data_IF_943384068720
#
_entry.id   IF_943384068720
#
_cell.length_a   1.000
_cell.length_b   1.000
_cell.length_c   1.000
_cell.angle_alpha   90.00
_cell.angle_beta   90.00
_cell.angle_gamma   90.00
#
_symmetry.space_group_name_H-M   'P 1'
#
loop_
_entity.id
_entity.type
_entity.pdbx_description
1 polymer ?
#
# COMPACT_ATOMS: atom_id res chain seq x y z
N UNK A 1 -10.00 -2.35 -1.11
CA UNK A 1 -9.81 -2.76 -2.15
C UNK A 1 -8.73 -1.50 -3.06
N UNK A 2 -7.90 -1.72 -3.56
CA UNK A 2 -6.61 -0.78 -3.71
C UNK A 2 -7.25 -0.32 -5.01
N UNK A 3 -7.16 1.22 -5.03
CA UNK A 3 -6.76 1.67 -6.71
C UNK A 3 -6.11 1.14 -7.91
N UNK A 4 -4.97 0.56 -7.34
CA UNK A 4 -3.83 0.09 -8.13
C UNK A 4 -4.91 -1.24 -9.12
N UNK A 5 -5.39 -2.09 -8.55
CA UNK A 5 -6.12 -2.85 -9.36
C UNK A 5 -7.45 -2.18 -10.54
N UNK A 6 -7.89 -1.39 -9.34
CA UNK A 6 -8.90 -0.38 -10.88
C UNK A 6 -8.27 -0.48 -11.85
N UNK A 7 -7.00 0.48 -11.22
CA UNK A 7 -6.38 1.48 -12.47
C UNK A 7 -5.89 0.27 -13.43
N UNK A 8 -5.43 -0.95 -13.19
CA UNK A 8 -5.01 -2.34 -13.94
C UNK A 8 -6.02 -2.81 -14.91
N UNK A 9 -7.56 -2.36 -14.53
CA UNK A 9 -8.05 -3.11 -15.22
C UNK A 9 -8.79 -2.10 -16.71
N UNK A 10 -8.42 -0.74 -16.33
CA UNK A 10 -8.58 0.27 -17.12
C UNK A 10 -7.55 0.46 -17.70
N UNK A 11 -6.34 0.13 -17.64
CA UNK A 11 -5.44 0.20 -18.16
C UNK A 11 -5.39 -0.82 -19.72
N UNK A 12 -5.90 -2.33 -19.02
CA UNK A 12 -5.95 -3.31 -19.96
C UNK A 12 -7.35 -3.08 -21.03
N UNK A 13 -7.95 -2.29 -20.69
CA UNK A 13 -9.38 -2.38 -21.50
C UNK A 13 -9.02 -1.09 -22.26
N UNK A 14 -7.82 -0.02 -22.53
CA UNK A 14 -6.81 0.57 -23.48
C UNK A 14 -7.56 0.38 -24.64
N UNK A 15 -6.68 -1.24 -25.12
CA UNK A 15 -7.12 -1.91 -26.43
C UNK A 15 -8.52 -1.43 -26.88
N UNK A 16 -9.37 -1.84 -26.75
CA UNK A 16 -10.91 -1.91 -26.63
C UNK A 16 -11.41 -0.49 -26.98
N UNK A 17 -11.13 -0.15 -25.65
CA UNK A 17 -11.60 1.67 -25.78
C UNK A 17 -10.71 2.61 -25.39
N UNK A 18 -9.80 3.38 -26.14
CA UNK A 18 -8.87 4.12 -25.79
C UNK A 18 -9.31 5.46 -25.10
N UNK A 19 -10.35 6.05 -25.41
CA UNK A 19 -10.60 7.09 -25.26
C UNK A 19 -11.37 7.36 -23.40
N UNK A 20 -12.22 6.24 -23.57
CA UNK A 20 -12.94 5.82 -21.79
C UNK A 20 -11.68 5.34 -20.94
N UNK A 21 -10.27 4.72 -21.52
CA UNK A 21 -9.84 3.63 -20.68
C UNK A 21 -8.62 5.32 -20.14
N UNK A 22 -8.47 6.47 -21.11
CA UNK A 22 -7.32 7.79 -21.21
C UNK A 22 -8.50 8.83 -19.89
N UNK A 23 -9.81 8.43 -20.09
CA UNK A 23 -10.29 9.19 -19.34
C UNK A 23 -10.28 8.84 -17.49
N UNK A 24 -10.64 7.24 -17.88
CA UNK A 24 -10.73 7.03 -16.13
C UNK A 24 -9.65 6.79 -15.64
N UNK A 25 -8.51 6.85 -16.41
CA UNK A 25 -6.57 7.03 -15.66
C UNK A 25 -6.82 8.07 -15.43
N UNK A 26 -7.25 9.28 -16.25
CA UNK A 26 -7.35 10.61 -15.79
C UNK A 26 -7.54 10.89 -14.51
N UNK A 27 -8.60 10.44 -14.28
CA UNK A 27 -9.87 10.38 -12.74
C UNK A 27 -9.14 9.81 -11.52
N UNK A 28 -8.19 8.84 -12.07
CA UNK A 28 -7.45 8.00 -11.05
C UNK A 28 -6.07 8.86 -10.86
N UNK A 29 -5.51 9.17 -11.43
CA UNK A 29 -4.66 9.93 -12.03
C UNK A 29 -4.61 11.37 -10.96
N UNK A 30 -5.50 11.68 -10.63
CA UNK A 30 -6.20 13.13 -9.69
C UNK A 30 -5.78 12.57 -8.35
N UNK A 31 -6.64 11.19 -8.21
CA UNK A 31 -6.76 10.89 -6.61
C UNK A 31 -5.08 10.32 -6.16
N UNK A 32 -4.64 9.99 -7.10
CA UNK A 32 -3.05 9.74 -6.42
C UNK A 32 -1.84 11.49 -6.54
N UNK A 33 -2.73 12.34 -7.41
CA UNK A 33 -1.99 13.03 -7.36
C UNK A 33 -2.35 14.33 -5.74
N UNK A 34 -3.55 14.05 -5.15
CA UNK A 34 -4.23 14.10 -3.76
C UNK A 34 -3.07 13.97 -2.75
N UNK A 35 -2.95 12.75 -2.92
CA UNK A 35 -1.56 11.43 -2.44
C UNK A 35 -0.56 12.52 -2.40
N UNK A 36 0.24 12.46 -3.21
CA UNK A 36 1.57 13.22 -3.93
C UNK A 36 1.28 14.66 -2.99
N UNK A 37 0.58 15.56 -2.95
CA UNK A 37 0.48 16.71 -2.85
C UNK A 37 0.33 16.64 -0.90
N UNK A 38 -0.20 15.66 -0.52
CA UNK A 38 -0.81 15.41 1.16
C UNK A 38 0.92 15.14 1.18
N UNK A 39 1.80 14.28 0.86
CA UNK A 39 3.17 14.12 1.05
C UNK A 39 4.49 15.24 0.78
N UNK A 40 4.30 15.83 0.10
CA UNK A 40 4.43 17.09 -0.14
C UNK A 40 4.65 18.43 0.71
N UNK A 41 3.29 18.82 1.48
CA UNK A 41 2.44 19.47 2.71
C UNK A 41 3.30 18.99 4.00
N UNK A 42 3.32 17.59 4.26
CA UNK A 42 4.12 17.23 5.51
C UNK A 42 5.27 17.26 5.35
N UNK A 43 6.03 17.15 3.90
CA UNK A 43 8.18 17.72 4.00
C UNK A 43 7.81 19.15 3.87
N UNK A 44 7.04 19.75 3.48
CA UNK A 44 7.03 21.49 3.86
C UNK A 44 7.01 22.02 5.52
N UNK A 45 6.57 20.80 6.22
CA UNK A 45 5.87 21.19 7.66
C UNK A 45 7.55 21.29 8.24
N UNK A 46 8.77 21.06 7.79
CA UNK A 46 10.03 21.03 8.82
C UNK A 46 10.30 20.07 9.63
N UNK A 47 9.70 18.89 9.22
CA UNK A 47 10.17 17.82 10.67
C UNK A 47 10.75 17.20 9.68
N UNK A 48 11.91 16.47 10.61
CA UNK A 48 12.64 15.32 9.88
C UNK A 48 11.94 13.91 10.01
N UNK A 49 11.86 13.47 8.83
CA UNK A 49 11.24 12.11 8.92
C UNK A 49 11.91 10.78 9.38
N UNK A 50 13.03 11.12 9.64
CA UNK A 50 13.98 10.23 9.79
C UNK A 50 14.16 10.44 11.50
N UNK A 51 14.66 11.46 11.86
CA UNK A 51 15.05 12.17 13.22
C UNK A 51 13.95 12.10 13.93
N UNK A 52 12.23 12.46 13.56
CA UNK A 52 11.39 12.54 14.34
C UNK A 52 9.65 11.63 13.65
N UNK A 53 10.05 10.36 13.35
CA UNK A 53 8.83 9.72 12.19
C UNK A 53 7.67 10.05 12.81
N UNK A 54 7.38 9.61 14.04
CA UNK A 54 6.18 9.87 14.72
C UNK A 54 5.62 10.83 14.40
N UNK A 55 5.95 12.42 14.65
CA UNK A 55 5.71 13.50 14.38
C UNK A 55 5.20 13.39 12.58
N UNK A 56 6.23 13.50 12.15
CA UNK A 56 6.19 13.55 10.80
C UNK A 56 5.32 12.54 10.37
N UNK A 57 5.00 11.63 10.70
CA UNK A 57 3.92 10.61 10.34
C UNK A 57 2.43 11.08 10.74
N UNK A 58 2.37 11.53 11.58
CA UNK A 58 0.94 12.38 12.27
C UNK A 58 0.48 13.21 11.17
N UNK A 59 1.97 14.07 11.18
CA UNK A 59 1.42 14.97 10.34
C UNK A 59 1.28 14.89 8.86
N UNK A 60 1.93 13.90 8.38
CA UNK A 60 1.42 13.24 6.97
C UNK A 60 -0.39 12.60 6.90
N UNK A 61 -0.47 12.14 8.19
CA UNK A 61 -2.02 11.36 8.24
C UNK A 61 -2.79 12.37 8.16
N UNK A 62 -2.66 13.18 9.10
CA UNK A 62 -3.51 14.78 8.96
C UNK A 62 -3.44 15.38 7.61
N UNK A 63 -2.57 15.71 6.77
CA UNK A 63 -2.83 16.75 5.39
C UNK A 63 -3.33 15.33 4.62
N UNK A 64 -3.21 14.16 4.64
CA UNK A 64 -3.74 13.25 3.87
C UNK A 64 -5.17 12.93 4.02
N UNK A 65 -6.20 13.20 5.39
CA UNK A 65 -7.20 13.41 5.64
C UNK A 65 -8.13 14.73 5.05
N UNK A 66 -6.79 15.86 4.91
CA UNK A 66 -7.40 17.30 5.14
C UNK A 66 -7.54 17.37 3.06
N UNK A 67 -6.23 17.20 2.70
CA UNK A 67 -6.96 17.01 1.53
C UNK A 67 -7.31 16.31 0.08
N UNK A 68 -7.92 15.23 0.99
CA UNK A 68 -8.95 14.03 0.61
C UNK A 68 -10.08 14.25 0.66
N UNK A 69 -10.67 15.44 1.90
CA UNK A 69 -11.87 15.70 1.81
C UNK A 69 -12.17 16.90 1.62
N UNK A 70 -10.77 17.38 0.72
CA UNK A 70 -10.74 18.44 0.08
C UNK A 70 -11.21 18.62 -1.50
N UNK A 71 -10.27 17.28 -1.74
CA UNK A 71 -10.08 17.41 -3.54
C UNK A 71 -10.92 15.60 -3.49
N UNK A 72 -10.08 14.42 -3.00
CA UNK A 72 -10.50 13.38 -3.60
C UNK A 72 -12.14 13.22 -3.29
N UNK A 73 -12.49 13.46 -2.26
CA UNK A 73 -14.28 13.20 -2.32
C UNK A 73 -15.04 13.50 -3.27
N UNK A 74 -13.98 15.13 -3.88
CA UNK A 74 -15.50 15.50 -5.04
C UNK A 74 -14.69 15.18 -6.80
N UNK A 75 -13.58 14.55 -6.44
CA UNK A 75 -12.98 13.75 -7.71
C UNK A 75 -13.49 12.18 -7.83
N UNK A 76 -13.88 11.59 -6.79
CA UNK A 76 -14.43 10.39 -6.62
C UNK A 76 -15.77 10.98 -7.07
N UNK A 77 -16.80 11.41 -6.53
CA UNK A 77 -18.22 12.04 -6.98
C UNK A 77 -18.17 11.98 -8.88
N UNK A 78 -17.66 12.91 -9.23
CA UNK A 78 -17.31 13.24 -10.63
C UNK A 78 -17.08 11.82 -11.20
N UNK A 79 -15.96 10.97 -10.59
CA UNK A 79 -15.59 10.08 -11.65
C UNK A 79 -17.04 8.95 -11.56
N UNK A 80 -17.60 8.60 -10.48
CA UNK A 80 -18.54 7.63 -10.36
C UNK A 80 -19.87 8.33 -11.33
N UNK A 81 -20.13 9.42 -11.46
CA UNK A 81 -21.13 10.00 -12.39
C UNK A 81 -20.86 9.87 -13.65
N UNK A 82 -19.27 9.90 -14.36
CA UNK A 82 -19.05 9.40 -15.16
C UNK A 82 -19.12 7.87 -15.59
N UNK A 83 -18.44 7.29 -14.45
CA UNK A 83 -18.70 5.84 -15.17
C UNK A 83 -20.20 5.47 -14.81
N UNK A 84 -21.24 5.73 -13.90
CA UNK A 84 -22.33 5.44 -14.52
C UNK A 84 -22.91 5.95 -15.77
N UNK A 85 -23.02 7.20 -16.53
CA UNK A 85 -23.17 7.63 -17.26
C UNK A 85 -22.72 6.20 -18.78
N UNK A 86 -21.11 6.00 -18.39
CA UNK A 86 -20.44 5.18 -19.55
C UNK A 86 -21.70 4.01 -19.49
N UNK A 87 -21.73 3.37 -18.57
CA UNK A 87 -22.75 2.03 -19.03
C UNK A 87 -24.27 2.11 -19.62
N UNK A 88 -23.95 1.27 -20.60
CA UNK A 88 -25.25 0.94 -21.66
C UNK A 88 -26.94 0.78 -20.93
N UNK A 89 -26.34 0.05 -19.70
CA UNK A 89 -27.74 0.30 -18.54
C UNK A 89 -28.55 1.17 -18.05
N UNK A 90 -27.68 2.79 -18.51
CA UNK A 90 -27.84 3.87 -18.19
C UNK A 90 -27.74 4.66 -19.66
N UNK A 91 -28.08 4.16 -20.83
CA UNK A 91 -28.25 4.73 -22.09
C UNK A 91 -26.66 5.08 -23.06
N UNK A 92 -25.93 4.60 -22.00
CA UNK A 92 -24.14 4.68 -21.85
C UNK A 92 -23.52 3.81 -23.26
N UNK A 93 -22.65 4.27 -23.97
CA UNK A 93 -21.92 3.39 -25.52
C UNK A 93 -21.35 2.20 -24.73
N UNK A 94 -21.06 1.78 -23.62
CA UNK A 94 -20.33 1.21 -23.10
C UNK A 94 -21.37 -0.54 -22.79
N UNK A 95 -20.97 -1.75 -23.27
CA UNK A 95 -21.19 -2.94 -23.50
C UNK A 95 -20.91 -3.25 -22.31
N UNK A 96 -21.82 -4.24 -21.25
CA UNK A 96 -21.25 -5.06 -20.01
C UNK A 96 -20.32 -5.62 -20.41
N UNK A 97 -20.03 -6.65 -21.34
CA UNK A 97 -18.88 -7.41 -21.64
C UNK A 97 -18.11 -7.04 -22.49
N UNK A 98 -17.91 -6.01 -22.86
CA UNK A 98 -16.18 -5.35 -23.67
C UNK A 98 -15.76 -5.72 -21.96
N UNK A 99 -14.32 -5.68 -22.50
CA UNK A 99 -13.08 -5.29 -21.79
C UNK A 99 -13.43 -3.79 -20.72
N UNK A 100 -13.70 -2.57 -21.25
CA UNK A 100 -14.31 -1.94 -20.46
C UNK A 100 -15.24 -1.87 -19.77
N UNK A 101 -16.72 -2.37 -20.55
CA UNK A 101 -17.56 -2.54 -19.24
C UNK A 101 -17.01 -3.92 -18.29
N UNK A 102 -16.40 -4.61 -18.20
CA UNK A 102 -15.76 -5.24 -17.11
C UNK A 102 -15.21 -4.56 -15.98
N UNK A 103 -14.09 -3.43 -16.75
CA UNK A 103 -13.40 -2.60 -15.54
C UNK A 103 -14.34 -1.62 -15.15
N UNK A 104 -15.47 -1.01 -15.11
CA UNK A 104 -16.70 -0.45 -14.95
C UNK A 104 -17.39 -0.90 -14.21
N UNK A 105 -17.78 -2.15 -14.48
CA UNK A 105 -18.71 -3.30 -13.59
C UNK A 105 -17.66 -3.51 -12.17
N UNK A 106 -16.35 -3.77 -12.31
CA UNK A 106 -15.20 -4.16 -11.47
C UNK A 106 -15.09 -2.63 -10.51
N UNK A 107 -14.97 -1.38 -10.76
CA UNK A 107 -15.15 -0.38 -10.23
C UNK A 107 -16.03 -0.42 -9.47
N UNK A 108 -17.48 -0.02 -10.12
CA UNK A 108 -18.64 -0.07 -9.36
C UNK A 108 -19.11 -1.11 -8.03
N UNK A 109 -18.85 -2.35 -8.81
CA UNK A 109 -18.98 -3.87 -7.33
C UNK A 109 -18.11 -3.45 -6.46
N UNK A 110 -16.62 -2.54 -6.45
CA UNK A 110 -15.79 -2.14 -5.48
C UNK A 110 -16.12 -0.95 -4.75
N UNK A 111 -17.03 -0.15 -5.56
CA UNK A 111 -16.85 1.43 -5.03
C UNK A 111 -16.60 2.00 -3.77
N UNK A 112 -17.62 1.00 -3.06
CA UNK A 112 -18.00 1.38 -1.43
C UNK A 112 -16.00 0.90 -0.52
N UNK A 113 -15.36 0.29 -1.17
CA UNK A 113 -14.39 -0.53 -0.52
C UNK A 113 -13.28 0.63 -1.36
N UNK A 114 -13.38 1.01 -2.40
CA UNK A 114 -12.49 1.66 -3.33
C UNK A 114 -12.17 3.31 -2.56
N UNK A 115 -13.39 3.54 -1.78
CA UNK A 115 -13.62 4.89 -1.15
C UNK A 115 -12.94 5.24 0.59
N UNK A 116 -12.91 4.14 0.89
CA UNK A 116 -12.67 3.88 2.39
C UNK A 116 -11.05 5.11 2.48
N UNK A 117 -10.45 4.85 1.84
CA UNK A 117 -9.49 5.25 1.88
C UNK A 117 -9.22 6.86 2.24
N UNK A 118 -10.57 7.15 2.08
CA UNK A 118 -11.07 8.75 1.70
C UNK A 118 -11.03 9.20 3.76
N UNK A 119 -11.99 8.21 4.75
CA UNK A 119 -12.47 7.99 5.69
C UNK A 119 -11.29 8.67 7.02
N UNK A 120 -10.08 7.96 6.47
CA UNK A 120 -8.77 7.73 7.71
C UNK A 120 -7.77 8.05 6.44
N UNK A 121 -7.05 9.25 7.32
CA UNK A 121 -5.60 9.63 6.89
C UNK A 121 -4.67 8.29 6.53
N UNK A 122 -4.80 7.48 7.53
CA UNK A 122 -3.62 6.60 8.15
C UNK A 122 -3.90 5.14 7.12
N UNK A 123 -5.22 4.75 6.19
CA UNK A 123 -5.20 4.18 5.03
C UNK A 123 -5.09 4.83 3.75
N UNK A 124 -3.84 3.63 3.52
CA UNK A 124 -3.46 3.79 1.59
C UNK A 124 -4.30 3.92 0.89
N UNK A 125 -4.11 4.50 -0.49
CA UNK A 125 -5.32 4.75 -1.24
C UNK A 125 -4.67 2.97 -1.97
N UNK A 126 -3.57 2.69 -1.91
CA UNK A 126 -3.32 1.27 -2.53
C UNK A 126 -2.45 0.28 -1.27
N UNK A 127 -2.63 -0.65 -1.63
CA UNK A 127 -2.08 -2.33 -0.82
C UNK A 127 -0.41 -2.75 -1.30
N UNK A 128 0.61 -1.63 -2.46
CA UNK A 128 1.19 -2.47 -2.82
C UNK A 128 2.41 -2.49 -1.89
N UNK A 129 2.48 -1.50 -0.78
CA UNK A 129 3.42 -1.93 0.02
C UNK A 129 3.33 -3.21 0.59
N UNK A 130 2.17 -3.82 0.95
CA UNK A 130 1.45 -5.28 1.82
C UNK A 130 2.07 -6.19 0.76
N UNK A 131 1.26 -5.96 -0.89
CA UNK A 131 1.65 -6.85 -1.90
C UNK A 131 3.13 -7.17 -2.00
N UNK A 132 4.04 -6.49 -2.00
CA UNK A 132 5.44 -6.34 -2.15
C UNK A 132 6.16 -7.37 -0.89
N UNK A 133 5.31 -6.90 0.28
CA UNK A 133 6.17 -7.83 1.32
C UNK A 133 5.74 -9.51 1.32
N UNK A 134 4.68 -9.76 1.02
CA UNK A 134 3.99 -11.32 0.37
C UNK A 134 4.26 -11.78 -0.79
N UNK A 135 5.24 -10.70 -1.65
CA UNK A 135 5.66 -11.12 -3.13
C UNK A 135 6.93 -12.27 -3.31
N UNK A 136 7.83 -12.35 -1.80
CA UNK A 136 8.95 -12.85 -2.06
C UNK A 136 8.21 -14.39 -1.27
N UNK A 137 7.01 -14.36 -0.58
CA UNK A 137 6.76 -15.96 0.21
C UNK A 137 6.09 -15.95 -1.68
N UNK A 138 5.20 -15.75 -2.05
CA UNK A 138 4.72 -15.85 -3.27
C UNK A 138 5.98 -16.51 -4.52
N UNK A 139 7.02 -16.06 -4.52
CA UNK A 139 8.27 -16.61 -5.35
C UNK A 139 9.08 -17.72 -5.01
N UNK A 140 9.34 -17.69 -3.64
CA UNK A 140 9.90 -18.95 -2.77
C UNK A 140 8.98 -19.55 -2.97
N UNK A 141 7.75 -19.86 -2.83
CA UNK A 141 6.55 -20.94 -2.64
C UNK A 141 7.02 -21.69 -3.76
N UNK A 142 7.90 -21.38 -5.11
CA UNK A 142 7.76 -22.28 -6.49
C UNK A 142 9.20 -23.32 -5.81
N UNK A 143 10.31 -22.52 -5.12
CA UNK A 143 11.19 -23.08 -4.47
C UNK A 143 11.52 -24.81 -3.54
N UNK A 144 9.90 -24.09 -2.15
CA UNK A 144 9.92 -24.95 -1.42
C UNK A 144 8.68 -25.45 -1.35
N UNK A 145 7.70 -25.08 -2.46
CA UNK A 145 6.16 -25.90 -2.04
C UNK A 145 5.23 -25.61 -1.14
N UNK A 146 5.25 -25.93 0.05
CA UNK A 146 5.21 -25.78 1.73
C UNK A 146 6.01 -25.75 2.37
N UNK A 147 4.91 -25.43 3.54
CA UNK A 147 5.54 -25.37 4.80
C UNK A 147 5.72 -26.16 5.69
N UNK A 148 5.36 -27.60 5.17
CA UNK A 148 5.79 -28.80 6.08
C UNK A 148 4.71 -28.75 7.17
N UNK A 149 4.15 -27.85 7.80
CA UNK A 149 2.88 -27.73 9.16
C UNK A 149 2.74 -26.70 9.06
N UNK A 150 1.88 -26.13 10.20
CA UNK A 150 1.10 -25.21 10.56
C UNK A 150 1.98 -24.26 11.44
N UNK A 151 2.93 -24.49 12.19
CA UNK A 151 3.56 -24.37 12.82
C UNK A 151 4.80 -23.86 11.99
N UNK A 152 5.96 -24.59 10.98
CA UNK A 152 6.19 -24.02 10.12
C UNK A 152 5.82 -22.52 9.36
N UNK A 153 4.49 -22.85 8.98
CA UNK A 153 3.78 -21.91 8.60
C UNK A 153 3.94 -20.48 9.53
N UNK A 154 3.68 -20.93 10.61
CA UNK A 154 4.00 -19.44 11.20
C UNK A 154 5.12 -18.87 11.50
N UNK A 155 5.91 -19.90 11.90
CA UNK A 155 7.67 -19.39 11.70
C UNK A 155 8.02 -18.73 10.64
N UNK A 156 8.04 -19.12 9.52
CA UNK A 156 7.99 -18.29 8.29
C UNK A 156 7.19 -17.11 8.28
N UNK A 157 6.23 -17.01 8.20
CA UNK A 157 5.11 -15.89 8.54
C UNK A 157 6.14 -14.64 9.63
N UNK A 158 6.57 -14.85 10.68
CA UNK A 158 7.02 -14.07 11.83
C UNK A 158 8.72 -14.00 11.13
N UNK A 159 9.35 -14.86 10.76
CA UNK A 159 10.62 -14.37 10.28
C UNK A 159 10.94 -13.42 8.57
N UNK A 160 9.60 -14.26 7.59
CA UNK A 160 9.26 -12.92 6.38
C UNK A 160 8.76 -11.57 7.31
N UNK A 161 8.55 -11.50 8.16
CA UNK A 161 7.59 -10.13 9.02
C UNK A 161 9.16 -9.30 9.74
N UNK A 162 10.16 -9.75 9.92
CA UNK A 162 10.88 -9.27 10.22
C UNK A 162 11.72 -9.24 9.43
N UNK A 163 12.08 -9.52 8.48
CA UNK A 163 13.09 -9.42 7.12
C UNK A 163 12.41 -8.20 6.19
N UNK A 164 10.79 -8.17 6.01
CA UNK A 164 10.36 -7.33 5.51
C UNK A 164 10.48 -5.71 6.62
N UNK A 165 10.65 -5.90 7.38
CA UNK A 165 10.87 -4.98 8.40
C UNK A 165 12.12 -3.83 8.42
N UNK A 166 13.00 -4.94 8.21
CA UNK A 166 14.55 -4.88 8.14
C UNK A 166 14.74 -3.90 6.90
N UNK A 167 14.14 -4.11 5.69
CA UNK A 167 14.58 -3.65 4.61
C UNK A 167 13.70 -2.66 4.32
N UNK A 168 12.73 -2.54 4.70
CA UNK A 168 12.00 -1.41 4.91
C UNK A 168 12.18 -0.17 5.64
N UNK A 169 13.53 -0.34 6.36
CA UNK A 169 14.19 0.57 7.44
C UNK A 169 16.01 0.37 6.99
N UNK A 170 15.76 -0.13 5.70
CA UNK A 170 17.42 -0.11 5.39
C UNK A 170 18.61 -0.86 6.22
N UNK A 171 18.12 -1.93 6.84
CA UNK A 171 18.66 -2.43 8.13
C UNK A 171 18.99 -4.11 7.25
N UNK A 172 20.64 -4.08 7.60
CA UNK A 172 20.97 -5.82 7.18
C UNK A 172 19.97 -6.95 7.34
N UNK A 173 19.33 -7.41 6.90
CA UNK A 173 18.65 -8.42 7.67
C UNK A 173 19.46 -9.88 8.53
N UNK A 174 20.84 -9.99 7.68
CA UNK A 174 21.42 -10.90 8.50
C UNK A 174 22.05 -10.64 9.35
N UNK A 175 22.32 -9.40 9.32
CA UNK A 175 23.26 -9.02 10.45
C UNK A 175 22.46 -8.58 11.71
N UNK A 176 21.20 -7.83 11.23
CA UNK A 176 19.78 -7.91 12.63
C UNK A 176 19.79 -9.35 13.29
N UNK A 177 19.45 -10.67 12.18
CA UNK A 177 19.08 -11.58 13.06
C UNK A 177 20.22 -12.48 13.89
N UNK A 178 21.51 -12.42 13.21
CA UNK A 178 22.71 -12.84 13.62
C UNK A 178 22.89 -11.89 15.62
N UNK A 179 22.55 -10.58 15.41
CA UNK A 179 23.09 -10.44 16.51
C UNK A 179 21.22 -10.56 17.32
N UNK A 180 20.17 -10.32 17.06
CA UNK A 180 19.16 -10.72 17.56
C UNK A 180 18.96 -11.79 18.18
N UNK A 181 19.46 -12.85 17.88
CA UNK A 181 19.94 -14.15 18.45
C UNK A 181 20.52 -14.08 19.61
N UNK A 182 21.50 -14.12 19.27
CA UNK A 182 22.82 -14.02 20.34
C UNK A 182 22.25 -13.03 21.30
N UNK A 183 21.16 -12.01 21.65
CA UNK A 183 20.84 -11.41 22.33
C UNK A 183 19.79 -11.75 22.72
N UNK A 184 18.95 -12.15 22.42
CA UNK A 184 17.65 -12.58 22.90
C UNK A 184 17.01 -13.43 24.22
N UNK A 185 18.07 -14.61 24.26
CA UNK A 185 18.17 -15.01 25.74
C UNK A 185 18.25 -14.30 26.80
N UNK A 186 19.05 -13.26 26.21
CA UNK A 186 19.61 -12.65 27.86
C UNK A 186 19.16 -11.51 27.78
N UNK A 187 18.21 -10.70 26.86
CA UNK A 187 16.70 -9.86 27.47
C UNK A 187 15.67 -10.25 27.90
N UNK A 188 15.90 -9.03 28.90
CA UNK A 188 14.16 -9.16 29.77
C UNK A 188 13.35 -8.81 28.81
N UNK A 189 11.97 -8.85 29.02
CA UNK A 189 11.12 -9.59 28.21
C UNK A 189 10.80 -7.81 28.28
N UNK A 190 10.48 -6.94 29.54
CA UNK A 190 10.47 -5.39 28.76
C UNK A 190 11.11 -4.62 28.08
N UNK A 191 12.47 -5.31 27.75
CA UNK A 191 13.46 -4.43 26.63
C UNK A 191 13.17 -4.83 25.42
N UNK A 192 12.16 -6.47 24.66
CA UNK A 192 12.12 -7.21 23.82
C UNK A 192 12.00 -6.03 22.41
N UNK A 193 11.02 -4.72 23.14
CA UNK A 193 11.19 -3.75 21.82
C UNK A 193 12.42 -3.27 21.24
N UNK A 194 13.23 -2.69 22.01
CA UNK A 194 14.69 -2.79 21.18
C UNK A 194 15.44 -3.64 20.59
N UNK A 195 15.22 -4.54 20.67
CA UNK A 195 14.96 -5.78 19.37
C UNK A 195 14.04 -5.58 18.07
N UNK A 196 13.43 -4.83 18.06
CA UNK A 196 12.60 -4.85 17.01
C UNK A 196 13.37 -3.96 15.77
N UNK A 197 13.01 -4.48 14.61
CA UNK A 197 13.88 -3.93 13.28
C UNK A 197 14.18 -2.33 13.28
N UNK A 198 13.17 -1.66 13.60
CA UNK A 198 13.08 -0.38 13.61
C UNK A 198 13.52 0.35 14.64
N UNK A 199 14.02 -0.39 15.72
CA UNK A 199 14.64 0.76 16.84
C UNK A 199 15.91 -0.42 16.41
N UNK A 200 16.20 -1.00 16.85
CA UNK A 200 17.46 -2.17 16.55
C UNK A 200 18.75 -1.00 15.85
N UNK A 201 19.59 -1.26 16.40
CA UNK A 201 20.71 -0.86 16.39
C UNK A 201 22.57 -1.43 16.43
N UNK A 202 23.20 -1.88 15.94
CA UNK A 202 24.29 -2.61 15.93
C UNK A 202 24.67 -2.67 17.18
N UNK A 203 25.40 -3.80 17.43
CA UNK A 203 26.33 -3.36 18.34
C UNK A 203 27.80 -3.33 18.09
N UNK A 204 28.77 -2.25 19.12
CA UNK A 204 29.96 -1.69 18.75
C UNK A 204 31.14 -2.78 17.61
N UNK A 205 30.25 -4.18 18.21
CA UNK A 205 31.36 -5.36 17.91
C UNK A 205 31.05 -5.61 16.50
N UNK A 206 30.19 -5.57 15.24
CA UNK A 206 29.91 -5.81 14.23
C UNK A 206 30.33 -4.63 13.31
N UNK A 207 31.10 -3.48 13.62
CA UNK A 207 31.43 -2.35 13.36
C UNK A 207 33.16 -2.80 12.58
N UNK A 208 33.66 -3.87 11.55
CA UNK A 208 34.70 -3.87 11.55
C UNK A 208 34.46 -5.00 10.16
#
# INVERSE_FOLDING_TARGET
MPWAHARRYFYEARKSDAAASTKALAYIKLLYDVEKQAKQAAERSGIDPVADADRFYDRLVAERYRLRQQFSVEHLRQFKTWLESQQAAHGGPILPKSPMGQAITYAMNQWEALCVYTTDGRLNIDNNAAENAHRRVAVGRKNWLFCGSDNGGHTAAVLFSFIATCERHKVDPFAYLKDVLTRIAATPISQLDQLLPHRWKPTAADSN
#
